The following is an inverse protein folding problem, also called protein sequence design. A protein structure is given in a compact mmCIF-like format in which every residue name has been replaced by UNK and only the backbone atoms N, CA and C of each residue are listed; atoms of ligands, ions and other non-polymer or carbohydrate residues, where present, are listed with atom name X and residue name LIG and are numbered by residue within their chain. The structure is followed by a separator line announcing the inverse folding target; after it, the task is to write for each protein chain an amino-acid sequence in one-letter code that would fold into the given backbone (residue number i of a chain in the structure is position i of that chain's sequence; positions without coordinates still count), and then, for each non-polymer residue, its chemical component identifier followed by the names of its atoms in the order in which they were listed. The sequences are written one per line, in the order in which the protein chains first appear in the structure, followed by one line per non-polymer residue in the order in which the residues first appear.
data_IF_624550490510
#
_entry.id   IF_624550490510
#
_cell.length_a   1.000
_cell.length_b   1.000
_cell.length_c   1.000
_cell.angle_alpha   90.00
_cell.angle_beta   90.00
_cell.angle_gamma   90.00
#
_symmetry.space_group_name_H-M   'P 1'
#
loop_
_entity.id
_entity.type
_entity.pdbx_description
1 polymer ?
#
# COMPACT_ATOMS: atom_id res chain seq x y z
N UNK A 1 14.79 4.41 2.33
CA UNK A 1 13.88 4.14 1.12
C UNK A 1 13.45 2.68 0.71
N UNK A 2 14.24 1.69 0.64
CA UNK A 2 14.29 0.57 0.38
C UNK A 2 13.35 -0.11 0.85
N UNK A 3 13.26 -0.01 1.80
CA UNK A 3 12.07 -1.17 3.01
C UNK A 3 10.60 -0.55 2.61
N UNK A 4 10.10 0.34 2.79
CA UNK A 4 8.74 0.91 2.00
C UNK A 4 8.34 0.92 0.76
N UNK A 5 9.19 1.32 -0.63
CA UNK A 5 9.02 1.29 -1.74
C UNK A 5 9.86 0.05 -2.69
N UNK A 6 9.77 -0.97 -3.26
CA UNK A 6 10.41 -1.88 -3.95
C UNK A 6 9.58 -2.00 -5.11
N UNK A 7 10.64 -1.81 -6.07
CA UNK A 7 10.30 -1.52 -7.86
C UNK A 7 8.92 -1.38 -8.20
N UNK A 8 8.53 0.16 -7.43
CA UNK A 8 7.52 0.83 -8.23
C UNK A 8 6.40 0.47 -6.95
N UNK A 9 6.20 -0.51 -6.41
CA UNK A 9 5.35 -0.75 -5.36
C UNK A 9 5.76 -0.93 -4.01
N UNK A 10 4.68 -1.20 -3.19
CA UNK A 10 4.43 -0.73 -1.75
C UNK A 10 5.60 -2.57 -1.57
N UNK A 11 6.47 -2.59 -0.76
CA UNK A 11 7.40 -4.07 0.34
C UNK A 11 6.10 -5.09 0.57
N UNK A 12 6.76 -6.08 -0.13
CA UNK A 12 5.14 -7.21 0.63
C UNK A 12 5.17 -7.00 2.48
N UNK A 13 6.76 -6.94 3.06
CA UNK A 13 6.69 -6.59 4.05
C UNK A 13 5.86 -5.74 4.71
N UNK A 14 6.09 -4.09 3.54
CA UNK A 14 5.16 -2.47 4.02
C UNK A 14 3.77 -3.06 4.03
N UNK A 15 3.23 -4.18 3.52
CA UNK A 15 1.74 -4.35 3.11
C UNK A 15 1.81 -5.04 4.92
N UNK A 16 2.34 -6.45 4.70
CA UNK A 16 2.00 -7.30 5.74
C UNK A 16 1.64 -6.14 7.07
N UNK A 17 2.90 -5.60 7.57
CA UNK A 17 2.92 -4.37 8.43
C UNK A 17 1.83 -3.40 8.78
N UNK A 18 1.75 -3.13 7.35
CA UNK A 18 -0.07 -2.30 7.48
C UNK A 18 -1.03 -2.78 7.63
N UNK A 19 -1.09 -4.52 6.91
CA UNK A 19 -2.39 -4.94 7.43
C UNK A 19 -2.12 -5.63 8.82
N UNK A 20 -1.37 -6.06 9.67
CA UNK A 20 -1.24 -6.33 10.96
C UNK A 20 -1.56 -5.02 11.54
N UNK A 21 -1.09 -4.17 11.36
CA UNK A 21 -1.25 -3.04 12.31
C UNK A 21 -2.25 -1.93 12.44
N UNK A 22 -3.24 -2.58 11.48
CA UNK A 22 -4.63 -2.19 10.96
C UNK A 22 -5.81 -2.95 11.63
N UNK A 23 -5.45 -3.98 11.58
CA UNK A 23 -6.40 -5.18 12.11
C UNK A 23 -6.11 -5.05 13.83
N UNK A 24 -4.47 -4.55 14.68
CA UNK A 24 -4.51 -4.35 15.62
C UNK A 24 -5.84 -2.94 16.47
N UNK A 25 -5.59 -2.07 15.00
CA UNK A 25 -5.93 -0.77 15.51
C UNK A 25 -7.47 -1.45 15.75
N UNK A 26 -8.26 -1.63 14.66
CA UNK A 26 -9.93 -2.28 14.75
C UNK A 26 -10.12 -3.20 15.94
N UNK A 27 -9.30 -4.22 16.53
CA UNK A 27 -8.94 -4.62 17.91
C UNK A 27 -9.25 -4.05 19.08
N UNK A 28 -8.15 -3.19 19.13
CA UNK A 28 -8.05 -2.07 20.40
C UNK A 28 -8.99 -1.34 20.05
N UNK A 29 -9.62 -0.71 19.28
CA UNK A 29 -11.10 -0.38 18.72
C UNK A 29 -12.74 -0.78 19.92
N UNK A 30 -12.43 -2.02 19.83
CA UNK A 30 -13.29 -2.74 20.50
C UNK A 30 -12.60 -2.82 21.92
N UNK A 31 -11.94 -3.60 22.28
CA UNK A 31 -11.32 -3.62 23.38
C UNK A 31 -10.84 -2.64 24.56
N UNK A 32 -10.44 -1.53 24.27
CA UNK A 32 -9.54 -0.60 25.01
C UNK A 32 -10.10 0.78 25.18
N UNK A 33 -11.06 1.21 24.06
CA UNK A 33 -11.08 2.31 23.66
C UNK A 33 -12.86 2.37 24.27
N UNK A 34 -12.66 3.63 25.40
CA UNK A 34 -14.31 3.40 25.81
C UNK A 34 -15.17 5.25 25.51
N UNK A 35 -14.06 5.80 25.09
CA UNK A 35 -14.90 7.23 24.64
C UNK A 35 -15.11 6.80 23.03
N UNK A 36 -16.54 7.38 22.62
CA UNK A 36 -17.04 6.81 21.42
C UNK A 36 -15.89 7.72 20.17
N UNK A 37 -15.36 8.99 20.18
CA UNK A 37 -14.74 9.44 19.45
C UNK A 37 -13.66 8.99 19.40
N UNK A 38 -12.85 8.24 20.47
CA UNK A 38 -11.48 7.25 19.99
C UNK A 38 -11.88 6.36 19.22
N UNK A 39 -13.10 5.58 19.54
CA UNK A 39 -13.46 4.48 18.66
C UNK A 39 -13.46 4.87 17.33
N UNK A 40 -14.45 6.10 16.91
CA UNK A 40 -14.53 6.44 15.74
C UNK A 40 -13.55 6.09 14.58
N UNK A 41 -12.64 7.24 15.26
CA UNK A 41 -11.11 7.49 15.05
C UNK A 41 -10.23 6.18 14.87
N UNK A 42 -10.24 5.61 15.79
CA UNK A 42 -9.16 3.94 15.99
C UNK A 42 -9.71 3.09 14.68
N UNK A 43 -11.35 2.95 14.58
CA UNK A 43 -11.48 2.09 13.51
C UNK A 43 -11.68 2.65 12.26
N UNK A 44 -11.33 3.64 11.65
CA UNK A 44 -11.64 4.46 10.21
C UNK A 44 -10.12 4.40 9.72
N UNK A 45 -9.34 5.10 11.04
CA UNK A 45 -7.78 4.28 10.61
C UNK A 45 -7.47 3.47 10.65
N UNK A 46 -7.90 2.24 11.32
CA UNK A 46 -7.39 0.81 11.43
C UNK A 46 -8.14 0.05 10.07
N UNK A 47 -9.38 0.80 9.81
CA UNK A 47 -9.95 -0.10 8.49
C UNK A 47 -9.42 0.68 6.72
N UNK A 48 -8.48 2.09 6.82
CA UNK A 48 -8.05 2.65 5.93
C UNK A 48 -6.62 1.79 5.88
N UNK A 49 -5.59 1.64 7.07
CA UNK A 49 -4.71 1.15 6.57
C UNK A 49 -4.94 -0.77 5.86
N UNK A 50 -6.35 -1.29 6.78
CA UNK A 50 -6.88 -2.77 6.45
C UNK A 50 -6.81 -2.76 4.79
N UNK A 51 -7.41 -1.68 4.14
CA UNK A 51 -8.07 -1.46 3.16
C UNK A 51 -6.88 -1.12 1.96
N UNK A 52 -6.10 -0.32 2.26
CA UNK A 52 -4.78 -0.06 1.62
C UNK A 52 -3.72 -1.01 1.72
N UNK A 53 -3.71 -1.70 2.44
CA UNK A 53 -3.11 -2.84 2.56
C UNK A 53 -3.70 -4.23 1.47
N UNK A 54 -4.65 -4.25 1.59
CA UNK A 54 -5.87 -4.98 0.39
C UNK A 54 -5.18 -4.72 -1.03
N UNK A 55 -5.67 -3.42 -1.28
CA UNK A 55 -5.87 -2.73 -2.41
C UNK A 55 -3.45 -2.83 -2.91
N UNK A 56 -2.67 -2.44 -2.07
CA UNK A 56 -1.17 -2.58 -2.42
C UNK A 56 -0.74 -3.60 -2.71
N UNK A 57 -1.60 -5.06 -1.84
CA UNK A 57 -1.39 -6.32 -2.28
C UNK A 57 -2.25 -7.13 -3.32
N UNK A 58 -3.43 -6.39 -3.95
CA UNK A 58 -3.74 -7.15 -4.97
C UNK A 58 -2.79 -6.36 -6.15
N UNK A 59 -2.20 -4.95 -6.03
CA UNK A 59 -1.51 -4.35 -7.07
C UNK A 59 -0.15 -4.96 -7.30
N UNK A 60 0.55 -5.65 -6.42
CA UNK A 60 1.10 -6.20 -6.19
C UNK A 60 1.20 -7.68 -7.15
N UNK A 61 0.27 -8.40 -6.16
CA UNK A 61 -0.25 -9.81 -7.32
C UNK A 61 -0.31 -9.71 -8.39
N UNK A 62 -1.14 -8.34 -9.13
CA UNK A 62 -1.13 -7.90 -10.42
C UNK A 62 0.05 -7.80 -11.01
N UNK A 63 1.45 -7.72 -10.69
CA UNK A 63 2.13 -6.90 -10.93
C UNK A 63 2.23 -5.86 -11.50
N UNK A 64 1.28 -4.73 -10.91
CA UNK A 64 0.95 -2.83 -11.35
C UNK A 64 2.26 -2.43 -10.57
N UNK A 65 2.68 -1.76 -11.03
CA UNK A 65 3.76 -0.70 -10.73
C UNK A 65 3.36 0.95 -10.66
N UNK A 66 2.53 1.43 -9.36
CA UNK A 66 1.97 2.50 -9.64
C UNK A 66 2.95 3.55 -9.59
N UNK A 67 4.01 3.40 -9.11
CA UNK A 67 5.29 4.05 -9.09
C UNK A 67 6.30 3.82 -9.58
N UNK A 68 6.98 4.57 -10.29
CA UNK A 68 8.19 4.11 -11.61
C UNK A 68 7.72 4.16 -12.35
N UNK A 69 9.03 4.08 -13.60
CA UNK A 69 9.04 3.98 -14.52
C UNK A 69 7.79 2.93 -15.50
N UNK A 70 6.63 3.07 -16.05
CA UNK A 70 6.23 1.99 -17.10
C UNK A 70 6.98 1.53 -17.80
N UNK A 71 6.85 0.12 -17.93
CA UNK A 71 7.45 -0.71 -19.02
C UNK A 71 7.02 -0.33 -20.38
N UNK A 72 5.99 0.29 -20.74
CA UNK A 72 5.63 1.18 -22.31
C UNK A 72 6.14 2.33 -22.40
N UNK A 73 6.66 3.20 -21.04
CA UNK A 73 7.56 4.52 -21.25
C UNK A 73 8.86 3.80 -21.49
N UNK A 74 9.84 2.62 -21.13
CA UNK A 74 10.42 2.43 -21.34
C UNK A 74 11.02 2.00 -22.84
N UNK A 75 10.30 1.31 -22.98
CA UNK A 75 9.70 0.72 -24.19
C UNK A 75 9.32 1.94 -25.96
N UNK A 76 9.01 3.10 -25.26
CA UNK A 76 8.63 4.15 -26.12
C UNK A 76 10.27 4.81 -26.87
N UNK A 77 11.07 4.72 -25.24
CA UNK A 77 12.61 5.60 -25.40
C UNK A 77 13.11 5.14 -26.38
N UNK A 78 13.58 3.27 -26.15
CA UNK A 78 13.88 2.80 -27.19
C UNK A 78 13.89 2.91 -29.13
N UNK A 79 12.59 3.40 -29.36
CA UNK A 79 11.72 3.94 -30.51
C UNK A 79 12.57 4.82 -30.85
N UNK A 80 12.36 5.79 -29.92
CA UNK A 80 12.93 7.43 -30.09
C UNK A 80 14.73 7.33 -30.11
N UNK A 81 15.84 6.71 -29.73
CA UNK A 81 16.81 6.24 -30.04
C UNK A 81 17.45 5.97 -31.16
N UNK A 82 16.06 5.06 -31.59
CA UNK A 82 16.66 4.42 -33.14
C UNK A 82 16.45 4.94 -34.28
N UNK A 83 15.59 6.03 -34.10
CA UNK A 83 14.77 7.58 -34.91
C UNK A 83 16.13 8.60 -35.18
N UNK A 84 17.47 7.75 -34.57
CA UNK A 84 18.61 9.65 -34.90
C UNK A 84 19.38 8.38 -35.74
#
# INVERSE_FOLDING_TARGET
MKYLLKDGNLSGFAIIVLLVVGLLLVYACVSWIESYLGRLASFSVGLVCVASAGYAGRAKALGLRPFGESPWRKAKRTYEEKDK
#
